data_IF_562287393283
#
_entry.id   IF_562287393283
#
_cell.length_a   1.000
_cell.length_b   1.000
_cell.length_c   1.000
_cell.angle_alpha   90.00
_cell.angle_beta   90.00
_cell.angle_gamma   90.00
#
_symmetry.space_group_name_H-M   'P 1'
#
loop_
_entity.id
_entity.type
_entity.pdbx_description
1 polymer ?
#
# COMPACT_ATOMS: atom_id res chain seq x y z
N UNK A 1 -1.77 29.23 -16.30
CA UNK A 1 -1.74 29.37 -14.58
C UNK A 1 -1.17 31.38 -14.86
N UNK A 2 -2.11 31.86 -14.34
CA UNK A 2 -1.86 33.13 -14.57
C UNK A 2 -1.46 33.66 -13.61
N UNK A 3 -1.05 35.12 -13.38
CA UNK A 3 -0.33 35.96 -12.64
C UNK A 3 -1.23 35.97 -11.35
N UNK A 4 -0.15 35.93 -10.45
CA UNK A 4 -0.68 35.70 -9.52
C UNK A 4 -1.49 34.37 -8.80
N UNK A 5 -1.39 32.74 -9.51
CA UNK A 5 -1.39 31.93 -9.22
C UNK A 5 -0.37 31.05 -8.78
N UNK A 6 -0.31 29.84 -7.46
CA UNK A 6 0.89 29.35 -6.77
C UNK A 6 -0.01 28.09 -7.31
N UNK A 7 1.45 26.90 -7.27
CA UNK A 7 0.86 25.70 -7.05
C UNK A 7 1.77 24.99 -5.60
N UNK A 8 1.00 24.59 -5.01
CA UNK A 8 1.93 23.95 -3.93
C UNK A 8 1.81 22.08 -4.09
N UNK A 9 2.78 21.93 -3.58
CA UNK A 9 2.76 20.35 -4.10
C UNK A 9 3.64 19.80 -3.04
N UNK A 10 3.03 18.44 -2.44
CA UNK A 10 3.94 18.04 -1.23
C UNK A 10 4.70 16.47 -1.77
N UNK A 11 5.88 16.66 -2.16
CA UNK A 11 6.37 14.77 -3.27
C UNK A 11 7.24 14.67 -1.34
N UNK A 12 6.79 13.33 -1.41
CA UNK A 12 7.59 12.64 -0.52
C UNK A 12 9.03 12.03 -1.13
N UNK A 13 10.18 12.30 -0.31
CA UNK A 13 11.37 12.50 -0.69
C UNK A 13 12.03 10.87 -0.46
N UNK A 14 13.25 10.75 -1.69
CA UNK A 14 14.07 9.37 -1.37
C UNK A 14 14.40 9.15 0.19
N UNK A 15 14.38 8.60 0.65
CA UNK A 15 15.18 8.00 1.73
C UNK A 15 15.78 6.26 2.00
N UNK A 16 16.58 6.31 2.49
CA UNK A 16 17.05 5.14 3.13
C UNK A 16 15.48 4.19 2.93
N UNK A 17 16.06 2.68 2.58
CA UNK A 17 15.16 1.86 2.58
C UNK A 17 14.22 0.90 3.51
N UNK A 18 15.51 1.03 4.61
CA UNK A 18 14.37 0.24 5.63
C UNK A 18 13.49 1.47 6.29
N UNK A 19 13.75 2.67 6.39
CA UNK A 19 12.88 3.88 6.83
C UNK A 19 11.03 3.62 6.23
N UNK A 20 11.23 3.20 4.17
CA UNK A 20 10.41 3.37 3.82
C UNK A 20 9.53 2.27 4.11
N UNK A 21 10.36 1.29 4.14
CA UNK A 21 9.69 -0.16 4.31
C UNK A 21 8.87 -0.31 5.53
N UNK A 22 9.52 0.25 6.57
CA UNK A 22 9.09 0.30 8.02
C UNK A 22 7.61 1.48 7.98
N UNK A 23 7.40 2.11 6.92
CA UNK A 23 6.44 3.01 7.46
C UNK A 23 5.08 2.24 6.70
N UNK A 24 5.37 1.52 5.59
CA UNK A 24 3.98 0.89 4.85
C UNK A 24 3.96 -0.51 5.47
N UNK A 25 5.16 -1.13 6.21
CA UNK A 25 5.39 -2.56 7.51
C UNK A 25 5.17 -2.49 9.15
N UNK A 26 4.21 -1.12 9.04
CA UNK A 26 4.08 -0.91 10.44
C UNK A 26 3.84 -2.32 11.76
N UNK A 27 5.10 -2.14 12.72
CA UNK A 27 4.77 -3.30 13.41
C UNK A 27 3.20 -3.24 13.93
N UNK A 28 2.12 -2.35 14.28
CA UNK A 28 0.94 -2.91 14.77
C UNK A 28 0.00 -3.25 13.80
N UNK A 29 0.70 -3.44 12.47
CA UNK A 29 -0.69 -4.33 11.25
C UNK A 29 -1.55 -3.72 10.48
N UNK A 30 -1.25 -1.74 11.29
CA UNK A 30 -2.29 -1.26 10.80
C UNK A 30 -2.63 -1.10 9.28
N UNK A 31 -1.36 -1.15 8.48
CA UNK A 31 -1.37 -0.72 6.72
C UNK A 31 -1.80 -2.35 6.38
N UNK A 32 -0.95 -3.25 7.30
CA UNK A 32 -1.77 -4.51 6.67
C UNK A 32 -3.29 -5.19 6.28
N UNK A 33 -4.05 -4.56 7.92
CA UNK A 33 -5.51 -4.54 8.11
C UNK A 33 -5.78 -3.71 6.93
N UNK A 34 -5.56 -2.32 6.39
CA UNK A 34 -5.90 -1.48 5.44
C UNK A 34 -5.74 -2.10 3.74
N UNK A 35 -4.70 -2.56 3.91
CA UNK A 35 -4.65 -3.44 2.29
C UNK A 35 -5.73 -4.84 1.97
N UNK A 36 -5.66 -5.70 3.19
CA UNK A 36 -6.74 -6.44 3.23
C UNK A 36 -7.90 -6.08 2.87
N UNK A 37 -8.38 -5.13 3.15
CA UNK A 37 -9.65 -4.55 3.15
C UNK A 37 -10.32 -4.21 2.23
N UNK A 38 -9.53 -4.20 0.78
CA UNK A 38 -9.37 -4.27 -0.43
C UNK A 38 -10.27 -5.54 -1.00
N UNK A 39 -10.18 -6.73 -0.29
CA UNK A 39 -11.11 -7.48 -0.71
C UNK A 39 -12.13 -7.76 -0.01
N UNK A 40 -12.30 -7.37 1.88
CA UNK A 40 -13.49 -7.69 1.46
C UNK A 40 -14.26 -6.60 0.95
N UNK A 41 -13.46 -5.34 0.67
CA UNK A 41 -14.77 -3.98 0.00
C UNK A 41 -15.33 -4.58 -1.18
N UNK A 42 -14.55 -5.45 -1.84
CA UNK A 42 -14.67 -6.41 -3.39
C UNK A 42 -15.70 -7.36 -2.92
N UNK A 43 -15.62 -8.24 -2.17
CA UNK A 43 -16.77 -8.64 -1.50
C UNK A 43 -18.24 -8.36 -0.99
N UNK A 44 -18.00 -7.03 -0.71
CA UNK A 44 -19.05 -6.10 -0.46
C UNK A 44 -20.08 -6.15 -1.85
N UNK A 45 -19.00 -5.28 -2.91
CA UNK A 45 -19.55 -4.77 -4.06
C UNK A 45 -20.04 -5.75 -4.74
N UNK A 46 -19.52 -6.69 -5.21
CA UNK A 46 -19.48 -7.83 -6.24
C UNK A 46 -19.56 -9.07 -5.57
N UNK A 47 -20.06 -9.18 -4.52
CA UNK A 47 -20.99 -10.43 -4.09
C UNK A 47 -19.66 -11.79 -4.07
N UNK A 48 -18.58 -11.38 -3.85
CA UNK A 48 -17.11 -11.92 -3.89
C UNK A 48 -16.60 -13.11 -2.57
N UNK A 49 -15.71 -13.60 -2.75
CA UNK A 49 -15.89 -14.35 -1.61
C UNK A 49 -14.66 -14.93 -1.19
N UNK A 50 -13.78 -13.63 -1.29
CA UNK A 50 -12.18 -13.99 -0.71
C UNK A 50 -12.21 -13.69 0.76
N UNK A 51 -11.35 -14.94 1.19
CA UNK A 51 -10.95 -15.15 2.68
C UNK A 51 -9.93 -14.45 3.01
N UNK A 52 -9.82 -13.63 3.46
CA UNK A 52 -8.58 -12.55 4.20
C UNK A 52 -7.99 -13.50 4.55
N UNK A 53 -7.79 -13.99 5.37
CA UNK A 53 -7.27 -15.28 6.15
C UNK A 53 -5.89 -15.69 5.19
N UNK A 54 -6.50 -16.07 4.02
CA UNK A 54 -6.07 -16.90 3.16
C UNK A 54 -4.36 -16.10 2.05
N UNK A 55 -5.07 -14.43 2.52
CA UNK A 55 -3.69 -13.95 2.04
C UNK A 55 -2.63 -12.71 3.20
N UNK A 56 -1.58 -12.40 2.40
CA UNK A 56 -0.63 -11.45 3.62
C UNK A 56 -0.67 -10.37 2.66
N UNK A 57 -0.28 -9.35 3.52
CA UNK A 57 0.09 -8.29 3.07
C UNK A 57 1.52 -7.93 2.53
N UNK A 58 1.94 -7.94 1.56
CA UNK A 58 3.48 -7.75 1.02
C UNK A 58 4.13 -6.43 1.03
N UNK A 59 4.44 -5.97 1.28
CA UNK A 59 5.21 -4.58 1.07
C UNK A 59 6.91 -4.59 0.76
N UNK A 60 7.31 -3.61 -0.32
CA UNK A 60 8.41 -3.70 -0.03
C UNK A 60 9.06 -2.08 -0.82
N UNK A 61 10.20 -2.04 -0.76
CA UNK A 61 10.63 -0.69 -2.00
C UNK A 61 11.06 -1.52 -3.05
N UNK A 62 10.78 -0.95 -4.33
CA UNK A 62 11.32 -1.31 -5.67
C UNK A 62 12.47 -0.03 -5.58
N UNK A 63 13.67 -0.47 -5.51
CA UNK A 63 14.67 0.45 -5.79
C UNK A 63 14.82 0.58 -7.27
N UNK A 64 14.06 0.18 -8.33
CA UNK A 64 14.39 -0.03 -9.92
C UNK A 64 13.54 1.41 -10.12
N UNK A 65 12.19 0.94 -9.39
CA UNK A 65 10.88 2.01 -9.88
C UNK A 65 10.67 3.07 -9.06
N UNK A 66 12.08 3.05 -7.97
CA UNK A 66 11.99 3.97 -6.63
C UNK A 66 10.43 4.31 -5.86
N UNK A 67 9.69 3.19 -6.11
CA UNK A 67 8.09 3.41 -5.16
C UNK A 67 8.27 2.22 -4.60
N UNK A 68 7.56 2.81 -3.58
CA UNK A 68 7.11 1.67 -2.35
C UNK A 68 5.40 0.64 -3.04
N UNK A 69 5.82 -0.25 -3.68
CA UNK A 69 4.45 -1.45 -3.81
C UNK A 69 4.06 -1.81 -2.57
N UNK A 70 2.74 -2.30 -2.95
CA UNK A 70 1.88 -3.15 -1.63
C UNK A 70 1.26 -4.04 -2.38
N UNK A 71 1.01 -5.46 -2.11
CA UNK A 71 0.43 -6.31 -2.84
C UNK A 71 -0.29 -7.41 -1.74
N UNK A 72 -0.76 -7.86 -2.27
CA UNK A 72 -1.84 -9.15 -1.45
C UNK A 72 -1.37 -10.71 -1.76
N UNK A 73 -0.68 -11.15 -1.57
CA UNK A 73 -0.06 -12.28 -1.33
C UNK A 73 -1.10 -13.70 -1.11
N UNK A 74 -1.38 -14.59 -2.22
CA UNK A 74 -1.86 -15.69 -1.45
C UNK A 74 -0.82 -17.00 -1.02
N UNK A 75 -1.33 -16.97 0.26
CA UNK A 75 -0.88 -18.17 1.09
C UNK A 75 -0.60 -19.68 0.76
N UNK A 76 -1.56 -19.84 -0.12
CA UNK A 76 -2.07 -20.89 -0.97
C UNK A 76 -0.93 -21.02 -2.14
N UNK A 77 -0.22 -21.96 -1.61
CA UNK A 77 0.43 -22.60 -3.45
C UNK A 77 -0.39 -23.92 -4.27
#
# INVERSE_FOLDING_TARGET
>A
MDSGEFFLLGIDLQKPKPILEAAYNDSQGVTATFNLNMLDHINWLYNGNFNTMQFEHWAFYNETENQIEMHLRSKQQ
#
